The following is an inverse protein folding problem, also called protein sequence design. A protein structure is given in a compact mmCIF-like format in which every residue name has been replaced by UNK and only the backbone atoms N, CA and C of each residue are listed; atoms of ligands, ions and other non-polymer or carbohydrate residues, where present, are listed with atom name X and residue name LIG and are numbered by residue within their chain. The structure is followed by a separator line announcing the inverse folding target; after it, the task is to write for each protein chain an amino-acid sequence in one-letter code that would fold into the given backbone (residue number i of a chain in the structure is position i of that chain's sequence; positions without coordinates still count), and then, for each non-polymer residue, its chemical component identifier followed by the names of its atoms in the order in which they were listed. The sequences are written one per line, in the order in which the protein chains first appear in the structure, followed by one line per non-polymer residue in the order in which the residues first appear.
data_IF_088440754169
#
_entry.id   IF_088440754169
#
_cell.length_a   1.000
_cell.length_b   1.000
_cell.length_c   1.000
_cell.angle_alpha   90.00
_cell.angle_beta   90.00
_cell.angle_gamma   90.00
#
_symmetry.space_group_name_H-M   'P 1'
#
loop_
_entity.id
_entity.type
_entity.pdbx_description
1 polymer ?
#
# COMPACT_ATOMS: atom_id res chain seq x y z
N UNK A 1 -3.08 -18.96 1.97
CA UNK A 1 -2.93 -18.21 0.79
C UNK A 1 -1.73 -17.32 0.62
N UNK A 2 -0.78 -17.40 -0.29
CA UNK A 2 0.40 -16.79 -0.29
C UNK A 2 -0.40 -15.29 -0.67
N UNK A 3 0.67 -14.27 -0.35
CA UNK A 3 0.47 -12.99 -1.01
C UNK A 3 0.58 -13.05 -2.16
N UNK A 4 0.93 -14.17 -3.20
CA UNK A 4 0.72 -14.36 -4.78
C UNK A 4 -0.79 -14.33 -4.78
N UNK A 5 -1.20 -15.64 -4.38
CA UNK A 5 -2.73 -16.24 -4.48
C UNK A 5 -3.73 -14.66 -4.33
N UNK A 6 -3.69 -14.11 -3.07
CA UNK A 6 -3.80 -12.49 -2.77
C UNK A 6 -4.22 -11.69 -4.06
N UNK A 7 -2.88 -11.60 -4.42
CA UNK A 7 -2.90 -10.60 -5.47
C UNK A 7 -3.74 -11.29 -7.06
N UNK A 8 -3.43 -12.16 -6.97
CA UNK A 8 -4.58 -13.14 -7.96
C UNK A 8 -5.95 -13.06 -8.03
N UNK A 9 -6.56 -13.30 -6.71
CA UNK A 9 -7.43 -13.24 -6.77
C UNK A 9 -8.49 -11.39 -6.86
N UNK A 10 -7.25 -10.92 -6.24
CA UNK A 10 -7.52 -9.39 -6.61
C UNK A 10 -7.40 -8.58 -7.80
N UNK A 11 -6.53 -9.48 -8.47
CA UNK A 11 -6.76 -9.05 -9.84
C UNK A 11 -7.57 -9.93 -10.55
N UNK A 12 -8.48 -10.82 -10.39
CA UNK A 12 -9.89 -11.28 -11.42
C UNK A 12 -10.71 -10.65 -11.14
N UNK A 13 -10.89 -10.20 -9.36
CA UNK A 13 -11.75 -9.18 -9.36
C UNK A 13 -11.56 -8.14 -9.66
N UNK A 14 -10.60 -7.28 -10.46
CA UNK A 14 -10.49 -6.07 -11.00
C UNK A 14 -10.05 -4.77 -9.80
N UNK A 15 -9.69 -5.11 -8.77
CA UNK A 15 -9.35 -4.48 -7.76
C UNK A 15 -7.81 -4.58 -7.07
N UNK A 16 -7.19 -5.17 -7.86
CA UNK A 16 -6.02 -5.06 -7.61
C UNK A 16 -4.68 -3.86 -6.94
N UNK A 17 -5.42 -2.97 -7.70
CA UNK A 17 -4.64 -1.54 -7.14
C UNK A 17 -4.55 -1.37 -5.75
N UNK A 18 -5.70 -2.54 -5.33
CA UNK A 18 -5.45 -2.07 -3.49
C UNK A 18 -4.39 -2.76 -2.89
N UNK A 19 -3.78 -4.11 -3.52
CA UNK A 19 -2.80 -4.81 -3.02
C UNK A 19 -1.86 -3.95 -2.32
N UNK A 20 -1.37 -2.89 -3.34
CA UNK A 20 -0.17 -1.61 -2.97
C UNK A 20 -0.27 -0.96 -1.46
N UNK A 21 -1.43 -0.97 -0.89
CA UNK A 21 -1.70 -0.51 0.35
C UNK A 21 -1.89 -1.68 1.73
N UNK A 22 -1.98 -3.18 0.98
CA UNK A 22 -2.02 -3.96 2.08
C UNK A 22 -0.75 -4.12 2.32
N UNK A 23 0.00 -4.45 1.09
CA UNK A 23 1.71 -4.70 1.53
C UNK A 23 2.13 -3.51 2.18
N UNK A 24 1.93 -1.80 1.95
CA UNK A 24 2.52 -1.03 2.35
C UNK A 24 1.92 -0.95 3.78
N UNK A 25 0.82 -1.93 4.39
CA UNK A 25 0.30 -2.15 5.87
C UNK A 25 1.26 -3.04 6.67
N UNK A 26 1.50 -3.95 5.86
CA UNK A 26 2.22 -5.31 6.21
C UNK A 26 3.86 -4.55 6.20
N UNK A 27 4.55 -4.14 5.39
CA UNK A 27 5.77 -3.13 5.81
C UNK A 27 5.55 -2.20 6.88
N UNK A 28 4.83 -1.80 6.94
CA UNK A 28 4.82 -0.77 8.16
C UNK A 28 4.38 -1.55 10.08
N UNK A 29 3.84 -2.76 9.96
CA UNK A 29 3.66 -3.76 11.04
C UNK A 29 5.02 -4.21 11.04
N UNK A 30 5.72 -4.72 9.91
CA UNK A 30 7.03 -5.48 10.12
C UNK A 30 7.96 -4.13 10.78
N UNK A 31 8.29 -3.22 10.04
CA UNK A 31 9.19 -2.26 10.92
C UNK A 31 8.74 -1.96 12.26
N UNK A 32 7.31 -1.62 12.26
CA UNK A 32 7.10 -1.48 13.63
C UNK A 32 7.26 -2.85 14.61
N UNK A 33 7.30 -3.87 14.44
CA UNK A 33 8.23 -5.36 15.51
C UNK A 33 9.23 -5.50 15.42
N UNK A 34 9.86 -4.97 14.32
CA UNK A 34 11.51 -4.48 14.75
C UNK A 34 11.31 -3.53 15.68
N UNK A 35 10.88 -2.35 15.39
CA UNK A 35 11.49 -1.40 16.39
C UNK A 35 11.10 -1.59 17.72
N UNK A 36 9.68 -2.17 17.41
CA UNK A 36 9.80 -2.80 19.21
C UNK A 36 10.76 -3.68 19.98
N UNK A 37 10.99 -5.04 19.20
CA UNK A 37 12.01 -5.90 19.41
C UNK A 37 13.49 -4.91 20.28
N UNK A 38 13.88 -3.70 18.78
CA UNK A 38 14.35 -2.89 19.76
C UNK A 38 14.68 -2.08 20.86
N UNK A 39 13.42 -1.97 21.25
CA UNK A 39 13.09 -0.92 22.20
C UNK A 39 13.21 -2.66 23.35
N UNK A 40 12.41 -3.34 23.70
CA UNK A 40 12.65 -4.14 23.88
C UNK A 40 13.98 -4.60 24.83
N UNK A 41 15.11 -5.00 23.78
CA UNK A 41 16.37 -5.13 23.99
C UNK A 41 16.69 -4.12 24.69
N UNK A 42 16.59 -2.48 24.31
CA UNK A 42 17.38 -1.35 25.09
C UNK A 42 17.20 -1.03 26.14
N UNK A 43 15.43 -0.98 26.86
CA UNK A 43 14.94 -2.03 28.27
C UNK A 43 15.68 -2.62 28.79
N UNK A 44 15.79 -4.02 28.21
CA UNK A 44 16.00 -4.95 28.45
C UNK A 44 17.78 -4.48 29.27
N UNK A 45 18.64 -4.26 28.47
CA UNK A 45 20.16 -3.84 28.98
C UNK A 45 20.58 -2.94 29.55
N UNK A 46 19.58 -1.92 29.37
CA UNK A 46 19.32 -1.06 30.43
C UNK A 46 19.20 -1.55 31.89
N UNK A 47 18.46 -2.01 32.32
CA UNK A 47 17.53 -2.83 33.43
C UNK A 47 18.99 -3.65 34.13
N UNK A 48 19.49 -4.32 33.34
CA UNK A 48 20.50 -5.38 33.53
C UNK A 48 21.91 -4.76 33.81
N UNK A 49 22.35 -3.88 33.04
CA UNK A 49 23.38 -3.01 33.52
C UNK A 49 23.19 -2.43 34.82
N UNK A 50 22.03 -1.35 35.64
CA UNK A 50 21.78 -0.76 36.29
C UNK A 50 21.02 -1.76 37.48
N UNK A 51 20.97 -2.87 37.44
CA UNK A 51 20.74 -3.80 38.09
C UNK A 51 22.28 -4.36 38.69
N UNK A 52 23.61 -4.54 38.10
CA UNK A 52 24.72 -5.08 38.31
C UNK A 52 25.21 -3.41 39.16
N UNK A 53 25.02 -2.72 38.49
CA UNK A 53 25.74 -1.71 39.43
C UNK A 53 25.31 -1.55 40.84
N UNK A 54 24.04 -1.49 40.79
CA UNK A 54 23.68 -1.10 42.43
C UNK A 54 23.55 -2.53 42.93
N UNK A 55 23.66 -3.89 42.72
CA UNK A 55 23.70 -5.05 43.30
C UNK A 55 25.28 -4.48 43.71
N UNK A 56 26.25 -4.55 43.08
CA UNK A 56 27.61 -3.89 43.82
C UNK A 56 27.31 -3.21 45.17
N UNK A 57 26.89 -2.29 44.64
CA UNK A 57 26.72 -0.90 45.48
C UNK A 57 25.90 -1.84 46.52
N UNK A 58 25.06 -2.13 46.52
CA UNK A 58 24.22 -2.83 48.00
C UNK A 58 25.34 -4.44 48.45
N UNK A 59 25.98 -4.81 47.78
CA UNK A 59 27.61 -6.24 48.61
C UNK A 59 28.58 -4.50 49.48
N UNK A 60 28.51 -3.96 48.82
CA UNK A 60 29.99 -2.79 49.14
C UNK A 60 29.26 -2.78 50.60
N UNK A 61 28.04 -2.01 50.57
CA UNK A 61 27.30 -2.27 51.58
C UNK A 61 27.35 -2.82 53.11
N UNK A 62 27.27 -4.13 52.85
CA UNK A 62 26.60 -5.39 53.39
C UNK A 62 27.86 -5.49 53.59
N UNK A 63 29.27 -5.70 53.26
CA UNK A 63 30.69 -5.96 53.49
C UNK A 63 31.23 -4.77 54.36
N UNK A 64 31.09 -3.81 54.16
CA UNK A 64 32.23 -2.99 54.51
C UNK A 64 31.44 -2.06 55.59
N UNK A 65 29.88 -1.75 55.61
CA UNK A 65 29.42 -0.72 56.36
C UNK A 65 28.32 0.40 55.37
N UNK A 66 29.56 0.73 53.92
CA UNK A 66 29.12 1.78 53.01
C UNK A 66 29.40 1.40 52.16
N UNK A 67 28.24 1.80 50.95
CA UNK A 67 28.04 1.89 49.60
C UNK A 67 27.92 2.72 49.00
N UNK A 68 28.41 3.18 47.53
CA UNK A 68 28.54 4.31 47.33
C UNK A 68 28.17 4.39 45.63
N UNK A 69 27.11 4.72 45.65
CA UNK A 69 26.33 5.24 43.97
C UNK A 69 26.54 6.22 43.76
N UNK A 70 27.62 6.18 42.70
CA UNK A 70 28.04 7.98 41.58
C UNK A 70 27.26 7.35 40.13
N UNK A 71 26.60 8.85 40.37
CA UNK A 71 25.94 8.75 38.87
C UNK A 71 26.98 8.93 37.75
N UNK A 72 26.23 8.33 36.99
CA UNK A 72 26.72 7.41 35.37
C UNK A 72 26.05 7.81 34.41
N UNK A 73 26.58 7.87 33.12
CA UNK A 73 25.71 8.69 32.14
C UNK A 73 25.59 6.74 31.09
N UNK A 74 24.32 6.57 30.90
CA UNK A 74 23.97 5.40 30.28
C UNK A 74 23.91 5.89 29.05
N UNK A 75 24.52 4.95 28.18
CA UNK A 75 24.70 5.44 26.54
C UNK A 75 24.64 4.21 25.46
N UNK A 76 23.86 4.88 24.42
CA UNK A 76 23.55 3.17 23.36
C UNK A 76 24.95 4.32 22.60
N UNK A 77 25.52 2.75 21.49
CA UNK A 77 25.72 3.38 20.34
C UNK A 77 24.80 3.45 19.36
N UNK A 78 24.16 4.48 18.65
CA UNK A 78 23.49 4.63 17.59
C UNK A 78 23.94 5.16 16.32
N UNK A 79 24.58 4.44 15.54
CA UNK A 79 25.20 3.89 14.02
C UNK A 79 26.43 5.23 13.97
N UNK A 80 27.49 5.23 15.29
CA UNK A 80 28.74 5.88 15.56
C UNK A 80 28.44 6.78 16.61
N UNK A 81 27.28 7.57 17.23
CA UNK A 81 26.71 8.07 17.53
C UNK A 81 26.70 7.85 18.99
N UNK A 82 26.94 8.39 19.84
CA UNK A 82 27.06 8.34 21.38
C UNK A 82 25.50 8.84 21.89
N UNK A 83 24.33 8.48 22.17
CA UNK A 83 23.45 8.81 22.91
C UNK A 83 22.87 8.34 23.87
N UNK A 84 22.22 9.26 25.10
CA UNK A 84 21.59 9.10 26.22
C UNK A 84 20.47 7.46 25.63
N UNK A 85 20.64 6.74 26.66
CA UNK A 85 19.69 5.46 26.70
C UNK A 85 17.78 6.22 26.67
N UNK A 86 17.76 7.40 27.74
CA UNK A 86 16.47 7.14 27.55
C UNK A 86 15.67 8.18 26.09
N UNK A 87 17.42 8.48 25.66
CA UNK A 87 16.55 9.60 24.42
C UNK A 87 16.44 8.33 23.20
N UNK A 88 17.09 7.27 23.66
CA UNK A 88 17.63 6.16 22.85
C UNK A 88 15.80 5.36 22.36
N UNK A 89 15.29 5.12 23.73
CA UNK A 89 13.79 4.69 24.18
C UNK A 89 13.16 5.57 23.56
N UNK A 90 12.91 6.86 23.85
CA UNK A 90 11.93 7.33 23.44
C UNK A 90 11.89 7.71 22.18
N UNK A 91 13.05 7.72 21.19
CA UNK A 91 13.29 8.01 20.00
C UNK A 91 12.58 6.56 19.40
N UNK A 92 12.94 5.20 19.79
CA UNK A 92 12.60 3.89 19.07
C UNK A 92 10.80 3.87 19.10
N UNK A 93 10.71 4.43 20.21
CA UNK A 93 8.59 4.47 20.79
C UNK A 93 8.16 5.49 19.95
N UNK A 94 8.95 6.38 19.66
CA UNK A 94 8.02 7.37 19.01
C UNK A 94 7.83 7.04 17.62
N UNK A 95 8.83 6.33 17.24
CA UNK A 95 8.92 5.99 15.57
C UNK A 95 8.24 4.86 15.49
N UNK A 96 7.98 3.88 16.63
CA UNK A 96 7.09 2.83 16.74
C UNK A 96 5.26 3.56 16.67
N UNK A 97 5.02 4.45 17.36
CA UNK A 97 3.79 5.49 17.51
C UNK A 97 3.88 5.64 16.12
N UNK A 98 4.18 6.29 15.29
CA UNK A 98 4.23 6.63 14.01
C UNK A 98 4.06 5.81 12.84
N UNK A 99 4.83 5.02 13.13
CA UNK A 99 4.09 3.78 12.26
C UNK A 99 2.79 2.89 12.68
N UNK A 100 2.28 3.28 14.15
CA UNK A 100 1.16 2.27 14.18
C UNK A 100 0.10 3.47 14.02
N UNK A 101 0.49 4.81 13.57
CA UNK A 101 -0.68 5.74 13.39
C UNK A 101 -0.55 5.43 11.72
N UNK A 102 0.48 6.18 11.10
CA UNK A 102 0.33 5.50 9.50
C UNK A 102 -0.32 4.38 8.99
N UNK A 103 -0.25 3.47 9.73
CA UNK A 103 -1.07 2.23 9.66
C UNK A 103 -2.31 1.72 9.61
N UNK A 104 -3.16 3.00 10.26
CA UNK A 104 -4.52 3.19 10.05
C UNK A 104 -4.72 4.10 8.81
N UNK A 105 -4.41 4.92 8.35
CA UNK A 105 -4.06 5.63 7.44
C UNK A 105 -3.83 5.03 6.10
N UNK A 106 -3.33 4.07 5.98
CA UNK A 106 -3.40 2.92 4.57
C UNK A 106 -3.97 1.94 4.87
N UNK A 107 -4.51 1.37 6.15
CA UNK A 107 -5.27 0.00 5.88
C UNK A 107 -6.64 0.93 5.80
N UNK A 108 -6.92 2.24 6.17
CA UNK A 108 -8.57 2.28 5.43
C UNK A 108 -8.41 2.83 3.97
N UNK A 109 -7.12 3.04 2.87
CA UNK A 109 -6.77 2.94 2.04
C UNK A 109 -7.27 1.15 0.93
N UNK A 110 -6.51 0.06 1.79
CA UNK A 110 -6.48 -1.07 1.62
C UNK A 110 -8.02 -1.46 1.78
N UNK A 111 -8.91 -0.88 2.87
CA UNK A 111 -10.46 -1.40 2.98
C UNK A 111 -11.14 -0.19 1.36
N UNK A 112 -10.66 1.11 1.31
CA UNK A 112 -11.21 1.63 0.29
C UNK A 112 -11.07 1.45 -1.14
N UNK A 113 -9.72 1.00 -1.42
CA UNK A 113 -9.74 0.35 -2.90
C UNK A 113 -9.97 -1.10 -2.79
N UNK A 114 -10.50 -1.98 -1.84
CA UNK A 114 -10.40 -3.66 -2.11
C UNK A 114 -11.98 -3.62 -2.24
N UNK A 115 -12.76 -2.75 -1.34
CA UNK A 115 -14.31 -3.22 -1.22
C UNK A 115 -14.91 -2.22 -2.30
N UNK A 116 -14.80 -0.80 -2.58
CA UNK A 116 -15.41 0.12 -3.08
C UNK A 116 -15.46 1.05 -4.41
N UNK A 117 -14.36 -0.57 -5.21
CA UNK A 117 -13.74 -0.21 -6.82
C UNK A 117 -13.75 0.75 -6.92
N UNK A 118 -14.89 1.02 -7.86
CA UNK A 118 -15.02 2.29 -9.09
C UNK A 118 -15.33 3.39 -7.80
N UNK A 119 -16.29 3.19 -6.94
CA UNK A 119 -16.75 3.77 -6.09
C UNK A 119 -16.01 4.61 -4.53
N UNK A 120 -14.80 4.15 -4.62
CA UNK A 120 -14.03 4.62 -3.91
C UNK A 120 -13.79 5.87 -3.34
N UNK A 121 -13.05 6.42 -2.52
CA UNK A 121 -13.36 7.54 -2.45
C UNK A 121 -11.37 7.83 -2.92
N UNK A 122 -11.48 9.26 -3.34
CA UNK A 122 -10.36 10.00 -3.92
C UNK A 122 -8.71 9.84 -2.34
N UNK A 123 -8.06 9.09 -3.18
CA UNK A 123 -6.64 8.78 -2.06
C UNK A 123 -6.54 9.95 -0.89
N UNK A 124 -6.55 11.36 -1.26
CA UNK A 124 -6.60 12.26 -0.26
C UNK A 124 -8.02 12.55 0.39
N UNK A 125 -8.61 12.10 0.55
CA UNK A 125 -10.06 11.90 1.15
C UNK A 125 -10.40 10.68 1.81
N UNK A 126 -9.55 9.84 1.74
CA UNK A 126 -10.12 8.25 1.89
C UNK A 126 -9.50 7.89 3.67
N UNK A 127 -9.58 9.06 4.58
CA UNK A 127 -8.73 8.71 5.59
C UNK A 127 -10.37 7.73 6.73
N UNK A 128 -9.63 7.11 7.41
CA UNK A 128 -10.21 6.14 8.35
C UNK A 128 -11.85 6.18 8.31
N UNK A 129 -11.90 7.14 9.41
CA UNK A 129 -13.41 7.37 9.67
C UNK A 129 -14.34 8.08 7.76
N UNK A 130 -13.73 8.63 6.62
CA UNK A 130 -14.55 8.99 6.02
C UNK A 130 -14.68 7.26 4.98
N UNK A 131 -14.14 6.65 5.51
CA UNK A 131 -14.15 4.71 4.79
C UNK A 131 -15.61 3.97 5.59
N UNK A 132 -15.26 4.10 6.75
CA UNK A 132 -16.49 3.97 8.24
C UNK A 132 -17.36 4.54 7.54
N UNK A 133 -17.77 5.91 7.56
CA UNK A 133 -19.04 6.07 7.21
C UNK A 133 -19.57 5.84 5.65
N UNK A 134 -18.95 5.49 4.43
CA UNK A 134 -18.94 5.23 3.26
C UNK A 134 -19.22 3.82 3.37
N UNK A 135 -18.72 2.60 4.34
CA UNK A 135 -19.02 1.33 4.33
C UNK A 135 -20.99 0.95 4.26
N UNK A 136 -21.36 2.02 4.61
CA UNK A 136 -22.93 1.96 5.20
C UNK A 136 -23.69 2.22 3.71
N UNK A 137 -23.24 2.38 2.74
CA UNK A 137 -23.56 2.41 1.25
C UNK A 137 -23.19 1.08 0.53
N UNK A 138 -22.94 -0.14 1.40
CA UNK A 138 -22.73 -1.13 0.65
C UNK A 138 -23.28 -2.34 1.85
N UNK A 139 -24.52 -2.63 1.86
CA UNK A 139 -25.04 -3.47 3.07
C UNK A 139 -24.68 -5.09 2.32
N UNK A 140 -24.02 -4.94 1.24
CA UNK A 140 -23.51 -6.36 1.26
C UNK A 140 -22.34 -7.22 1.87
N UNK A 141 -21.82 -6.34 2.21
CA UNK A 141 -20.32 -6.23 3.27
C UNK A 141 -20.91 -6.59 4.63
N UNK A 142 -21.04 -7.66 4.81
CA UNK A 142 -21.41 -8.02 6.51
C UNK A 142 -20.71 -9.17 7.05
N UNK A 143 -20.47 -8.83 8.29
CA UNK A 143 -19.81 -9.98 9.12
C UNK A 143 -19.21 -9.20 9.94
N UNK A 144 -18.77 -10.47 11.43
CA UNK A 144 -18.08 -9.39 12.59
C UNK A 144 -17.01 -8.66 11.99
N UNK A 145 -15.98 -8.66 11.09
CA UNK A 145 -15.14 -8.05 10.83
C UNK A 145 -15.48 -6.24 10.38
N UNK A 146 -16.70 -6.69 9.11
CA UNK A 146 -17.08 -5.85 9.08
C UNK A 146 -17.97 -4.43 10.23
N UNK A 147 -18.53 -5.32 11.29
CA UNK A 147 -19.23 -4.51 12.42
C UNK A 147 -17.38 -4.08 13.74
N UNK A 148 -16.71 -5.18 13.54
CA UNK A 148 -15.88 -4.26 14.03
C UNK A 148 -14.93 -3.37 13.77
N UNK A 149 -14.60 -3.09 12.09
CA UNK A 149 -14.23 -2.17 11.31
C UNK A 149 -14.96 -0.75 11.43
N UNK A 150 -16.38 -1.22 11.49
CA UNK A 150 -17.42 0.20 11.58
C UNK A 150 -17.49 0.71 13.06
N UNK A 151 -16.79 -0.02 14.12
CA UNK A 151 -16.49 0.62 15.54
C UNK A 151 -15.28 0.48 15.71
N UNK A 152 -14.24 0.70 14.85
CA UNK A 152 -12.25 0.73 15.45
C UNK A 152 -12.52 2.39 15.80
N UNK A 153 -13.31 3.24 15.45
CA UNK A 153 -13.08 4.28 16.84
C UNK A 153 -13.75 4.81 17.69
N UNK A 154 -14.12 3.55 18.48
CA UNK A 154 -14.17 3.13 19.70
C UNK A 154 -13.45 2.39 20.33
N UNK A 155 -12.60 1.96 19.90
CA UNK A 155 -11.61 0.67 20.18
C UNK A 155 -10.55 1.78 20.97
N UNK A 156 -9.72 1.32 22.22
CA UNK A 156 -9.19 1.81 23.52
C UNK A 156 -7.95 1.99 22.38
N UNK A 157 -7.49 0.84 21.48
CA UNK A 157 -5.88 1.01 20.80
C UNK A 157 -5.57 1.97 19.85
N UNK A 158 -6.70 2.07 18.96
CA UNK A 158 -6.88 3.22 17.99
C UNK A 158 -6.95 4.30 18.71
N UNK A 159 -7.71 4.39 19.57
CA UNK A 159 -7.82 6.01 20.48
C UNK A 159 -6.46 6.67 20.97
N UNK A 160 -5.97 5.58 21.57
CA UNK A 160 -4.78 6.11 22.03
C UNK A 160 -3.89 6.13 21.15
N UNK A 161 -3.22 5.55 19.91
CA UNK A 161 -2.96 5.65 19.04
C UNK A 161 -2.94 7.64 18.10
N UNK A 162 -4.31 7.31 17.96
CA UNK A 162 -4.62 8.68 17.20
C UNK A 162 -4.81 9.67 18.19
N UNK A 163 -4.64 10.03 19.55
CA UNK A 163 -4.95 10.73 20.89
C UNK A 163 -3.01 11.21 20.70
N UNK A 164 -2.68 10.11 21.15
CA UNK A 164 -1.20 10.18 21.02
C UNK A 164 -0.28 11.25 19.92
N UNK A 165 -0.53 10.70 18.68
CA UNK A 165 -0.21 11.54 17.49
C UNK A 165 -0.57 12.33 17.15
N UNK A 166 -1.89 13.08 17.89
CA UNK A 166 -2.48 14.03 17.93
C UNK A 166 -1.66 15.46 18.72
N UNK A 167 -1.61 14.89 19.79
CA UNK A 167 -0.98 15.47 20.88
C UNK A 167 0.33 15.81 20.80
N UNK A 168 1.36 14.73 20.36
CA UNK A 168 2.51 15.16 19.90
C UNK A 168 2.68 16.13 18.72
N UNK A 169 1.54 16.16 17.64
CA UNK A 169 1.75 17.17 16.65
C UNK A 169 1.54 18.45 16.96
N UNK A 170 0.43 18.92 17.64
CA UNK A 170 -0.47 19.93 17.67
C UNK A 170 -0.19 20.24 19.51
N UNK A 171 0.43 19.68 20.43
CA UNK A 171 0.43 20.36 21.30
C UNK A 171 1.43 20.23 22.18
N UNK A 172 1.98 19.20 22.31
CA UNK A 172 3.72 19.19 23.39
C UNK A 172 4.05 17.58 23.28
N UNK A 173 5.39 17.34 23.41
CA UNK A 173 5.38 16.37 24.01
C UNK A 173 5.71 15.47 24.58
N UNK A 174 5.15 13.68 24.24
CA UNK A 174 4.67 13.15 25.48
C UNK A 174 6.23 12.14 25.36
N UNK A 175 6.58 12.68 26.73
CA UNK A 175 7.93 11.63 27.03
C UNK A 175 7.86 10.28 27.33
N UNK A 176 8.85 9.61 27.20
CA UNK A 176 8.81 8.19 27.92
C UNK A 176 9.70 8.20 29.48
N UNK A 177 9.24 7.88 30.27
CA UNK A 177 9.64 8.25 31.63
C UNK A 177 10.45 6.63 31.69
N UNK A 178 12.11 6.48 31.88
CA UNK A 178 13.05 5.96 31.95
C UNK A 178 13.67 5.79 33.50
N UNK A 179 13.22 5.24 34.73
CA UNK A 179 13.57 5.32 36.06
C UNK A 179 13.83 4.05 36.23
N UNK A 180 15.15 3.97 37.37
CA UNK A 180 15.47 2.69 38.31
C UNK A 180 15.77 3.13 39.73
N UNK A 181 14.60 1.71 40.26
CA UNK A 181 14.31 2.11 42.17
C UNK A 181 15.73 1.60 42.57
N UNK A 182 16.93 2.24 43.39
CA UNK A 182 18.19 1.90 44.09
C UNK A 182 17.53 1.05 44.85
N UNK A 183 16.54 1.02 45.78
CA UNK A 183 16.35 -0.05 46.96
C UNK A 183 15.66 -1.37 46.10
N UNK A 184 13.91 -1.15 45.62
CA UNK A 184 14.21 -2.32 45.03
C UNK A 184 14.84 -2.83 44.12
N UNK A 185 15.91 -2.23 43.21
CA UNK A 185 16.33 -2.89 42.55
C UNK A 185 15.75 -2.96 40.85
N UNK A 186 14.90 -2.37 40.75
CA UNK A 186 14.11 -2.28 39.61
C UNK A 186 13.87 -1.18 38.93
N UNK A 187 14.08 -1.75 37.74
CA UNK A 187 13.38 -0.56 36.27
C UNK A 187 12.37 -0.68 35.94
N UNK A 188 11.44 0.69 35.68
CA UNK A 188 10.40 1.10 35.21
C UNK A 188 10.69 1.85 34.14
N UNK A 189 9.81 1.26 32.96
CA UNK A 189 9.86 2.02 31.56
C UNK A 189 8.26 2.36 31.28
N UNK A 190 7.85 4.00 31.37
CA UNK A 190 6.59 3.97 31.59
C UNK A 190 6.18 5.12 30.41
N UNK A 191 4.54 5.40 29.85
CA UNK A 191 4.67 6.58 29.13
C UNK A 191 3.65 7.13 30.47
N UNK A 192 3.91 8.49 30.39
CA UNK A 192 3.44 9.53 31.57
C UNK A 192 1.84 9.10 31.01
N UNK A 193 0.93 9.94 32.28
CA UNK A 193 -0.56 10.28 31.96
C UNK A 193 -0.53 11.26 30.73
N UNK A 194 -1.56 11.04 30.34
CA UNK A 194 -1.99 12.43 29.63
C UNK A 194 -3.55 12.14 28.80
N UNK A 195 -3.71 13.27 28.68
CA UNK A 195 -5.40 13.93 28.15
C UNK A 195 -5.63 14.48 27.08
N UNK A 196 -6.50 13.89 26.42
CA UNK A 196 -7.13 14.51 24.86
C UNK A 196 -8.53 14.53 25.16
N UNK A 197 -9.16 15.45 24.75
CA UNK A 197 -10.98 15.42 24.50
C UNK A 197 -11.51 14.85 25.16
N UNK A 198 -10.92 14.97 27.12
CA UNK A 198 -11.91 14.40 27.51
C UNK A 198 -11.17 12.51 28.01
N UNK A 199 -10.46 12.18 27.01
CA UNK A 199 -9.92 10.76 27.10
C UNK A 199 -8.76 11.48 28.32
N UNK A 200 -8.78 10.66 29.56
CA UNK A 200 -7.50 9.81 30.55
C UNK A 200 -6.70 8.77 29.86
N UNK A 201 -5.76 8.69 29.45
CA UNK A 201 -4.73 7.47 29.74
C UNK A 201 -3.64 7.66 30.33
N UNK A 202 -3.78 6.64 31.29
CA UNK A 202 -3.41 6.76 32.60
C UNK A 202 -1.85 6.03 32.47
N UNK A 203 -0.72 6.05 33.41
CA UNK A 203 0.25 5.41 33.44
C UNK A 203 0.47 3.95 33.00
N UNK A 204 1.29 3.48 32.61
CA UNK A 204 1.44 2.56 31.74
C UNK A 204 3.01 2.29 31.27
N UNK A 205 3.16 0.47 31.51
CA UNK A 205 4.22 0.16 31.23
C UNK A 205 4.45 0.00 29.37
N UNK A 206 5.41 0.84 28.62
CA UNK A 206 5.84 1.05 27.46
C UNK A 206 5.82 -0.21 26.24
N UNK A 207 6.33 -1.44 26.86
CA UNK A 207 6.46 -2.23 26.32
C UNK A 207 4.95 -3.17 26.12
N UNK A 208 4.26 -3.28 27.57
CA UNK A 208 2.83 -3.49 27.07
C UNK A 208 1.88 -2.57 26.48
N UNK A 209 2.12 -1.62 26.29
CA UNK A 209 0.68 -0.60 25.44
C UNK A 209 1.56 -0.95 24.01
N UNK A 210 2.81 -0.98 23.94
CA UNK A 210 3.38 -1.20 22.21
C UNK A 210 2.96 -2.44 21.53
N UNK A 211 3.32 -3.19 22.72
CA UNK A 211 2.47 -4.99 22.52
C UNK A 211 1.25 -5.09 22.07
N UNK A 212 0.66 -4.51 22.82
CA UNK A 212 -0.93 -4.62 22.87
C UNK A 212 -1.40 -4.01 21.19
N UNK A 213 -0.84 -2.51 21.50
CA UNK A 213 -1.58 -2.16 20.20
C UNK A 213 -0.95 -2.63 18.73
N UNK A 214 0.47 -2.94 18.15
CA UNK A 214 1.01 -3.93 17.61
C UNK A 214 0.20 -5.24 17.25
N UNK A 215 -0.30 -6.14 18.49
CA UNK A 215 -1.19 -7.50 18.09
C UNK A 215 -2.26 -6.69 17.66
N UNK A 216 -3.06 -5.60 18.16
CA UNK A 216 -4.47 -5.32 17.32
C UNK A 216 -3.97 -4.88 16.36
N UNK A 217 -3.16 -4.31 15.73
CA UNK A 217 -3.13 -3.97 14.36
C UNK A 217 -2.83 -5.15 13.14
N UNK A 218 -2.04 -5.87 13.94
CA UNK A 218 -1.63 -7.18 13.19
C UNK A 218 -2.98 -8.22 12.96
N UNK A 219 -3.92 -8.32 14.25
CA UNK A 219 -5.19 -9.18 14.09
C UNK A 219 -6.27 -8.38 12.80
N UNK A 220 -6.16 -6.36 12.88
CA UNK A 220 -7.05 -6.14 11.79
C UNK A 220 -6.75 -6.20 10.67
N UNK A 221 -5.72 -6.44 10.12
CA UNK A 221 -5.05 -6.54 9.17
C UNK A 221 -5.24 -8.40 8.67
N UNK A 222 -5.18 -9.10 9.26
CA UNK A 222 -5.13 -10.45 9.10
C UNK A 222 -6.90 -10.55 8.72
N UNK A 223 -7.52 -10.33 9.89
CA UNK A 223 -8.71 -10.40 9.75
C UNK A 223 -9.48 -9.53 8.62
N UNK A 224 -8.69 -8.68 8.51
CA UNK A 224 -9.31 -7.75 6.95
C UNK A 224 -9.14 -8.74 5.53
N UNK A 225 -7.84 -9.36 5.75
CA UNK A 225 -7.66 -10.22 4.70
C UNK A 225 -8.32 -11.41 4.59
N UNK A 226 -8.19 -11.85 5.48
CA UNK A 226 -9.27 -13.29 5.88
C UNK A 226 -11.01 -12.57 5.17
N UNK A 227 -11.26 -11.58 5.36
CA UNK A 227 -12.46 -11.50 4.73
C UNK A 227 -12.61 -11.22 3.23
N UNK A 228 -11.47 -10.42 3.07
CA UNK A 228 -11.68 -9.81 1.75
C UNK A 228 -11.46 -11.19 0.83
N UNK A 229 -10.74 -12.23 1.04
CA UNK A 229 -10.31 -13.73 0.69
C UNK A 229 -12.04 -14.19 0.17
N UNK A 230 -12.27 -14.55 1.41
CA UNK A 230 -13.43 -14.72 1.46
C UNK A 230 -14.91 -14.59 1.26
N UNK A 231 -15.17 -13.65 1.01
CA UNK A 231 -16.16 -12.72 0.17
C UNK A 231 -15.90 -13.05 -1.23
N UNK A 232 -14.34 -12.33 -1.83
CA UNK A 232 -14.19 -12.58 -3.46
C UNK A 232 -13.75 -13.57 -3.93
N UNK A 233 -13.54 -14.87 -2.77
CA UNK A 233 -13.92 -16.51 -3.29
C UNK A 233 -15.23 -16.56 -4.13
N UNK A 234 -16.18 -15.91 -3.35
CA UNK A 234 -17.86 -16.44 -3.69
C UNK A 234 -18.55 -15.08 -4.28
N UNK A 235 -17.82 -13.89 -4.33
CA UNK A 235 -18.49 -12.78 -4.87
C UNK A 235 -17.74 -12.37 -6.20
N UNK A 236 -18.34 -11.31 -6.79
CA UNK A 236 -17.61 -10.47 -7.65
C UNK A 236 -18.02 -8.83 -7.24
N UNK A 237 -16.77 -8.05 -7.35
CA UNK A 237 -17.29 -6.86 -7.46
C UNK A 237 -18.21 -6.15 -8.10
N UNK A 238 -19.41 -5.59 -7.49
CA UNK A 238 -20.26 -5.11 -8.57
C UNK A 238 -19.91 -3.60 -8.84
N UNK A 239 -18.63 -2.88 -8.53
CA UNK A 239 -17.97 -1.65 -8.49
C UNK A 239 -17.02 -1.53 -9.57
N UNK A 240 -16.88 -2.72 -10.48
CA UNK A 240 -15.88 -2.41 -11.48
C UNK A 240 -16.24 -2.56 -12.97
N UNK A 241 -16.91 -2.32 -13.19
CA UNK A 241 -17.88 -2.31 -14.68
C UNK A 241 -17.22 -1.90 -16.40
N UNK A 242 -16.65 -0.39 -15.53
CA UNK A 242 -15.82 0.14 -16.43
C UNK A 242 -14.24 0.00 -15.94
N UNK A 243 -13.51 -0.68 -15.46
CA UNK A 243 -11.89 -1.08 -15.14
C UNK A 243 -11.80 -2.29 -16.16
N UNK A 244 -10.82 -2.10 -16.70
CA UNK A 244 -10.34 -2.90 -17.71
C UNK A 244 -8.41 -3.28 -17.66
N UNK A 245 -8.12 -4.35 -17.50
CA UNK A 245 -6.75 -4.30 -18.00
C UNK A 245 -6.11 -4.36 -20.09
N UNK A 246 -5.07 -4.10 -19.62
CA UNK A 246 -4.57 -4.48 -21.21
C UNK A 246 -5.13 -3.90 -22.16
N UNK A 247 -5.21 -2.67 -22.62
CA UNK A 247 -5.64 -2.61 -24.16
C UNK A 247 -4.81 -3.57 -25.00
N UNK A 248 -5.63 -3.67 -25.98
CA UNK A 248 -5.44 -5.00 -27.26
C UNK A 248 -3.82 -3.72 -28.27
N UNK A 249 -3.30 -4.14 -28.56
CA UNK A 249 -2.33 -3.84 -30.00
C UNK A 249 -2.48 -4.22 -31.07
N UNK A 250 -2.41 -2.80 -32.14
CA UNK A 250 -2.64 -3.34 -33.72
C UNK A 250 -0.92 -2.76 -34.22
N UNK A 251 -0.83 -3.54 -34.81
CA UNK A 251 0.63 -2.96 -35.45
C UNK A 251 0.69 -3.75 -37.23
N UNK A 252 0.95 -2.71 -38.34
CA UNK A 252 0.92 -3.14 -39.92
C UNK A 252 2.16 -3.01 -40.28
N UNK A 253 2.79 -4.24 -40.77
CA UNK A 253 3.95 -3.93 -41.41
C UNK A 253 4.33 -4.18 -42.99
N UNK A 254 5.19 -2.87 -43.51
CA UNK A 254 5.09 -2.96 -45.34
C UNK A 254 5.47 -4.22 -45.75
N UNK A 255 6.36 -4.88 -44.95
CA UNK A 255 6.99 -6.27 -45.71
C UNK A 255 7.51 -7.28 -44.57
N UNK A 256 7.57 -8.27 -44.93
CA UNK A 256 8.12 -9.47 -43.75
C UNK A 256 8.98 -9.46 -42.89
N UNK A 257 10.02 -8.34 -43.15
CA UNK A 257 11.65 -8.22 -42.46
C UNK A 257 11.48 -7.48 -41.39
N UNK A 258 11.05 -6.05 -41.39
CA UNK A 258 9.96 -5.32 -40.42
C UNK A 258 9.53 -5.65 -39.42
N UNK A 259 8.59 -7.05 -40.11
CA UNK A 259 7.31 -7.65 -39.36
C UNK A 259 8.27 -8.63 -38.43
N UNK A 260 9.34 -9.13 -38.72
CA UNK A 260 10.55 -10.23 -38.40
C UNK A 260 10.77 -9.99 -37.01
N UNK A 261 11.60 -7.88 -37.32
CA UNK A 261 12.00 -7.52 -36.45
C UNK A 261 11.53 -6.52 -35.23
N UNK A 262 10.00 -6.42 -35.83
CA UNK A 262 9.18 -5.45 -34.94
C UNK A 262 9.87 -3.92 -35.26
N UNK A 263 10.10 -3.45 -36.76
CA UNK A 263 10.22 -2.31 -36.63
C UNK A 263 9.95 -1.63 -37.63
N UNK A 264 9.80 -0.07 -37.84
CA UNK A 264 8.90 0.37 -38.60
C UNK A 264 7.51 0.18 -39.15
N UNK A 265 7.08 -0.04 -38.31
CA UNK A 265 5.14 -0.38 -38.17
C UNK A 265 4.93 1.01 -38.98
N UNK A 266 4.21 0.64 -40.00
CA UNK A 266 3.50 1.48 -40.49
C UNK A 266 2.18 2.00 -40.26
N UNK A 267 2.10 1.40 -39.70
CA UNK A 267 -0.18 1.86 -39.01
C UNK A 267 0.38 0.83 -37.57
N UNK A 268 0.18 1.34 -36.50
CA UNK A 268 0.34 0.84 -35.05
C UNK A 268 -0.89 1.94 -34.15
N UNK A 269 -1.79 1.21 -33.38
CA UNK A 269 -2.75 1.63 -32.26
C UNK A 269 -2.93 0.92 -31.04
N UNK A 270 -3.00 0.94 -29.98
CA UNK A 270 -3.76 0.27 -28.55
C UNK A 270 -5.07 0.53 -29.14
N UNK A 271 -5.98 -0.05 -28.74
CA UNK A 271 -7.47 0.31 -28.60
C UNK A 271 -7.86 -0.99 -27.33
N UNK A 272 -9.40 -0.81 -27.37
CA UNK A 272 -9.93 -1.98 -26.29
C UNK A 272 -11.62 -2.02 -27.62
N UNK A 273 -12.31 -3.35 -27.51
CA UNK A 273 -13.00 -3.41 -27.98
C UNK A 273 -14.53 -3.25 -27.20
N UNK A 274 -15.33 -2.27 -28.34
CA UNK A 274 -16.70 -1.99 -27.25
C UNK A 274 -17.79 -2.51 -28.28
N UNK A 275 -19.09 -2.07 -27.65
CA UNK A 275 -20.14 -2.41 -28.26
C UNK A 275 -20.57 -1.26 -29.17
N UNK A 276 -20.89 -0.34 -29.96
CA UNK A 276 -20.89 0.74 -30.72
C UNK A 276 -22.19 1.27 -30.07
N UNK A 277 -23.23 1.02 -29.74
CA UNK A 277 -24.46 1.17 -29.54
C UNK A 277 -24.46 1.50 -27.83
N UNK A 278 -23.26 0.57 -27.07
CA UNK A 278 -23.51 0.92 -25.18
C UNK A 278 -22.05 1.23 -25.23
N UNK A 279 -20.96 2.14 -25.79
CA UNK A 279 -20.26 2.62 -25.53
C UNK A 279 -20.11 3.26 -23.98
N UNK A 280 -19.84 3.18 -22.80
CA UNK A 280 -19.53 3.76 -21.32
C UNK A 280 -18.22 5.08 -21.73
N UNK A 281 -19.09 6.22 -20.86
CA UNK A 281 -18.74 7.51 -21.12
C UNK A 281 -17.54 7.85 -20.84
N UNK A 282 -16.76 6.82 -19.89
CA UNK A 282 -15.51 6.60 -18.89
C UNK A 282 -15.60 5.11 -18.95
N UNK A 283 -13.79 4.73 -18.91
CA UNK A 283 -13.27 3.65 -18.65
C UNK A 283 -11.89 4.01 -17.62
N UNK A 284 -11.85 3.12 -17.36
CA UNK A 284 -10.95 2.61 -16.24
C UNK A 284 -9.42 1.59 -16.59
N UNK A 285 -8.13 2.01 -17.11
CA UNK A 285 -7.10 1.28 -17.89
C UNK A 285 -6.65 1.31 -16.48
N UNK A 286 -6.08 -0.26 -16.37
CA UNK A 286 -4.70 -0.57 -15.47
C UNK A 286 -3.72 -1.78 -16.66
N UNK A 287 -2.15 -1.45 -16.27
CA UNK A 287 -1.59 -2.48 -17.31
C UNK A 287 -1.28 -3.71 -16.26
N UNK A 288 -1.12 -4.95 -16.56
CA UNK A 288 -0.71 -6.13 -15.90
C UNK A 288 -0.08 -6.67 -16.96
N UNK A 289 0.84 -7.01 -16.03
CA UNK A 289 2.22 -8.65 -16.77
C UNK A 289 1.55 -10.18 -16.29
N UNK A 290 0.75 -10.71 -16.36
CA UNK A 290 0.50 -12.10 -15.85
C UNK A 290 1.06 -12.98 -15.73
N UNK A 291 1.91 -13.48 -15.46
CA UNK A 291 2.76 -14.35 -15.30
C UNK A 291 2.04 -16.16 -14.56
N UNK A 292 1.08 -16.29 -13.72
CA UNK A 292 0.76 -16.90 -13.44
C UNK A 292 0.60 -18.38 -14.02
N UNK A 293 0.24 -18.18 -14.76
CA UNK A 293 0.80 -20.05 -15.35
C UNK A 293 2.12 -19.68 -15.99
N UNK A 294 3.09 -19.54 -15.80
CA UNK A 294 4.67 -20.07 -15.63
C UNK A 294 4.58 -21.70 -14.72
N UNK A 295 5.07 -22.43 -15.97
CA UNK A 295 5.34 -23.66 -15.36
C UNK A 295 6.35 -24.34 -14.26
N UNK A 296 6.67 -23.23 -13.88
CA UNK A 296 7.97 -22.91 -12.65
C UNK A 296 7.75 -22.54 -11.91
N UNK A 297 7.02 -22.25 -10.40
CA UNK A 297 6.65 -21.74 -9.27
C UNK A 297 7.27 -20.37 -9.13
N UNK A 298 8.71 -20.60 -9.13
CA UNK A 298 9.75 -19.15 -8.87
C UNK A 298 9.09 -18.15 -10.59
N UNK A 299 8.99 -18.48 -11.32
CA UNK A 299 8.39 -17.80 -12.38
C UNK A 299 7.15 -16.71 -12.05
N UNK A 300 6.06 -17.72 -11.36
CA UNK A 300 5.15 -17.13 -11.14
C UNK A 300 5.16 -15.44 -10.29
N UNK A 301 5.09 -14.64 -11.54
CA UNK A 301 4.84 -13.15 -11.13
C UNK A 301 3.48 -12.44 -11.57
N UNK A 302 3.25 -11.44 -10.92
CA UNK A 302 2.21 -10.74 -11.46
C UNK A 302 2.45 -9.02 -11.54
N UNK A 303 2.91 -8.55 -12.70
CA UNK A 303 3.29 -7.01 -12.21
C UNK A 303 2.35 -6.19 -12.72
N UNK A 304 1.72 -4.82 -12.39
CA UNK A 304 0.96 -3.86 -12.49
C UNK A 304 1.89 -2.59 -12.90
N UNK A 305 0.77 -2.15 -13.82
CA UNK A 305 2.17 -0.63 -13.95
C UNK A 305 0.57 0.12 -14.55
N UNK A 306 0.41 1.67 -14.24
CA UNK A 306 -0.36 3.03 -14.72
C UNK A 306 -0.47 2.67 -16.20
N UNK A 307 -1.64 3.09 -16.55
CA UNK A 307 -1.79 3.38 -18.11
C UNK A 307 -1.38 4.13 -18.90
N UNK A 308 0.16 4.26 -19.09
CA UNK A 308 0.71 5.09 -20.44
C UNK A 308 0.68 5.68 -21.01
N UNK A 309 -0.63 4.88 -21.95
CA UNK A 309 -1.10 5.50 -23.54
C UNK A 309 -1.90 6.79 -23.61
N UNK A 310 -1.66 7.77 -23.83
CA UNK A 310 -1.94 8.91 -24.33
C UNK A 310 -3.48 9.39 -25.07
N UNK A 311 -4.14 8.33 -26.22
CA UNK A 311 -4.78 7.70 -26.72
C UNK A 311 -4.95 6.15 -26.64
N UNK A 312 -6.25 5.68 -26.79
CA UNK A 312 -6.39 4.60 -26.69
C UNK A 312 -7.83 4.53 -27.67
N UNK A 313 -7.86 3.47 -28.97
CA UNK A 313 -8.74 3.70 -30.20
C UNK A 313 -10.00 2.30 -29.26
N UNK A 314 -11.48 2.75 -29.42
CA UNK A 314 -12.71 2.37 -29.60
C UNK A 314 -13.16 1.14 -30.91
N UNK A 315 -12.81 0.34 -30.76
CA UNK A 315 -13.22 -0.77 -31.98
C UNK A 315 -14.42 -1.56 -31.96
N UNK A 316 -15.22 -1.46 -32.57
CA UNK A 316 -16.39 -2.12 -32.77
C UNK A 316 -16.06 -3.81 -33.16
N UNK A 317 -17.14 -4.25 -33.47
CA UNK A 317 -17.73 -5.66 -33.57
C UNK A 317 -17.04 -6.14 -34.82
N UNK A 318 -17.34 -4.73 -36.43
CA UNK A 318 -16.87 -4.92 -37.52
C UNK A 318 -15.49 -4.31 -37.88
N UNK A 319 -14.51 -4.39 -36.67
CA UNK A 319 -13.48 -3.82 -36.90
C UNK A 319 -12.92 -2.14 -37.47
N UNK A 320 -14.26 -1.48 -36.99
CA UNK A 320 -14.42 -0.04 -37.24
C UNK A 320 -13.76 0.66 -35.74
N UNK A 321 -13.23 1.87 -36.32
CA UNK A 321 -12.87 2.71 -35.00
C UNK A 321 -13.83 3.41 -34.72
N UNK A 322 -14.87 3.74 -33.96
CA UNK A 322 -15.70 4.20 -33.72
C UNK A 322 -15.56 5.69 -32.31
N UNK A 323 -14.30 5.67 -32.06
CA UNK A 323 -14.12 7.09 -30.91
C UNK A 323 -12.98 6.80 -30.50
N UNK A 324 -12.29 7.56 -29.62
CA UNK A 324 -11.08 7.41 -28.83
C UNK A 324 -11.32 7.46 -27.12
N UNK A 325 -10.49 6.99 -26.51
CA UNK A 325 -10.29 7.26 -25.26
C UNK A 325 -8.78 8.10 -24.85
N UNK A 326 -8.96 9.18 -24.21
CA UNK A 326 -7.61 10.25 -23.60
C UNK A 326 -7.95 10.55 -21.91
N UNK A 327 -6.84 10.35 -21.39
CA UNK A 327 -6.99 10.76 -20.12
C UNK A 327 -7.60 11.99 -19.66
N UNK A 328 -8.26 11.70 -18.45
CA UNK A 328 -9.34 12.43 -17.55
C UNK A 328 -8.38 13.50 -17.33
N UNK A 329 -6.94 13.36 -16.74
CA UNK A 329 -5.68 14.02 -16.16
C UNK A 329 -4.91 14.93 -17.08
N UNK A 330 -4.26 15.72 -16.46
CA UNK A 330 -3.41 15.67 -17.41
C UNK A 330 -1.99 15.34 -16.92
N UNK A 331 -1.74 14.07 -16.21
CA UNK A 331 -0.11 13.84 -15.83
C UNK A 331 0.04 12.84 -17.04
N UNK A 332 1.61 12.93 -17.37
CA UNK A 332 2.66 11.47 -17.39
C UNK A 332 2.61 10.63 -17.15
N UNK A 333 2.19 9.68 -17.61
CA UNK A 333 2.69 8.25 -16.29
C UNK A 333 3.73 7.73 -17.24
N UNK A 334 4.91 6.82 -16.96
CA UNK A 334 5.43 6.34 -17.53
C UNK A 334 5.56 4.51 -16.44
N UNK A 335 5.31 3.52 -17.38
CA UNK A 335 5.63 2.24 -16.29
C UNK A 335 6.35 1.98 -15.51
N UNK A 336 7.76 2.80 -14.90
CA UNK A 336 7.82 2.19 -13.79
C UNK A 336 8.23 3.76 -12.81
N UNK A 337 6.96 4.44 -12.30
CA UNK A 337 6.82 5.77 -11.94
C UNK A 337 6.64 5.90 -10.84
N UNK A 338 7.17 7.51 -9.88
CA UNK A 338 6.45 7.17 -8.49
C UNK A 338 5.64 7.30 -8.17
N UNK A 339 4.34 7.33 -9.35
CA UNK A 339 2.60 7.20 -8.89
C UNK A 339 2.35 6.12 -8.47
N UNK A 340 1.61 6.03 -7.65
CA UNK A 340 0.75 5.14 -6.78
C UNK A 340 -0.03 4.25 -7.88
N UNK A 341 -0.21 3.09 -7.96
CA UNK A 341 -1.33 2.56 -8.73
C UNK A 341 -2.46 2.56 -8.60
N UNK A 342 -3.29 3.55 -10.29
CA UNK A 342 -4.09 2.95 -9.97
C UNK A 342 -5.07 2.60 -11.20
N UNK A 343 -6.09 2.57 -11.80
CA UNK A 343 -7.20 2.14 -12.43
C UNK A 343 -7.12 4.04 -13.38
N UNK A 344 -6.07 4.42 -14.20
CA UNK A 344 -6.21 5.67 -14.74
C UNK A 344 -7.29 5.98 -15.49
N UNK A 345 -8.09 7.15 -15.18
CA UNK A 345 -9.23 7.29 -16.24
C UNK A 345 -9.44 7.57 -17.28
N UNK A 346 -10.09 7.23 -18.10
CA UNK A 346 -10.44 7.59 -19.53
C UNK A 346 -11.40 8.09 -19.80
N UNK A 347 -11.65 9.38 -20.46
CA UNK A 347 -12.96 9.50 -21.12
C UNK A 347 -13.48 9.57 -22.54
N UNK A 348 -14.54 8.58 -23.18
CA UNK A 348 -14.37 8.76 -24.09
C UNK A 348 -15.07 9.65 -25.10
N UNK A 349 -14.45 10.03 -26.55
CA UNK A 349 -14.62 10.87 -27.37
C UNK A 349 -15.41 10.13 -28.91
N UNK A 350 -16.37 10.45 -28.67
CA UNK A 350 -17.11 9.64 -30.59
C UNK A 350 -17.53 10.44 -31.25
N UNK A 351 -17.07 11.84 -31.03
CA UNK A 351 -17.63 12.92 -31.88
C UNK A 351 -15.89 13.50 -32.11
N UNK A 352 -15.65 13.60 -33.20
CA UNK A 352 -14.53 14.53 -33.85
C UNK A 352 -13.46 13.98 -33.96
N UNK A 353 -13.17 13.37 -33.10
CA UNK A 353 -11.92 11.89 -32.90
C UNK A 353 -11.17 11.99 -34.47
N UNK A 354 -11.43 11.58 -35.28
CA UNK A 354 -10.88 11.30 -36.28
C UNK A 354 -9.17 12.00 -36.14
N UNK A 355 -8.99 13.62 -36.20
CA UNK A 355 -7.71 14.12 -35.72
C UNK A 355 -6.89 13.90 -35.12
N UNK A 356 -7.61 13.08 -33.49
CA UNK A 356 -6.68 13.36 -32.77
C UNK A 356 -5.98 11.86 -32.74
N UNK A 357 -7.14 10.92 -33.38
CA UNK A 357 -6.84 9.32 -33.98
C UNK A 357 -5.74 9.62 -35.05
N UNK A 358 -5.83 10.27 -36.14
CA UNK A 358 -4.85 10.61 -37.01
C UNK A 358 -3.32 11.09 -36.27
N UNK A 359 -3.31 12.06 -35.72
CA UNK A 359 -2.21 12.35 -35.11
C UNK A 359 -1.81 11.13 -33.83
N UNK A 360 -2.13 10.69 -33.51
CA UNK A 360 -1.73 9.35 -32.56
C UNK A 360 -1.28 8.29 -33.38
N UNK A 361 -1.73 7.79 -34.50
CA UNK A 361 -1.10 7.33 -35.16
C UNK A 361 0.06 7.97 -35.57
N UNK A 362 0.59 8.82 -36.11
CA UNK A 362 1.58 9.54 -37.28
C UNK A 362 2.47 9.94 -36.05
N UNK A 363 2.21 10.06 -35.17
CA UNK A 363 2.89 10.87 -34.51
C UNK A 363 4.22 9.49 -33.47
N UNK A 364 5.87 10.25 -33.78
CA UNK A 364 6.18 9.74 -32.18
C UNK A 364 6.78 8.22 -32.43
N UNK A 365 7.22 7.63 -31.50
CA UNK A 365 7.95 6.18 -31.42
C UNK A 365 6.68 5.28 -30.15
N UNK A 366 5.90 4.46 -31.40
CA UNK A 366 5.23 3.69 -30.44
C UNK A 366 6.01 2.40 -29.61
N UNK A 367 5.40 2.39 -28.38
CA UNK A 367 6.06 1.95 -27.47
C UNK A 367 5.35 0.56 -27.03
N UNK A 368 5.27 -0.58 -27.82
CA UNK A 368 4.49 -2.06 -27.86
C UNK A 368 5.17 -2.47 -26.91
N UNK A 369 4.77 -3.43 -25.77
CA UNK A 369 4.69 -3.98 -24.66
C UNK A 369 4.02 -5.19 -25.00
N UNK A 370 5.32 -6.00 -25.13
CA UNK A 370 4.50 -7.64 -25.49
C UNK A 370 3.77 -8.85 -24.54
N UNK A 371 4.06 -7.76 -22.77
CA UNK A 371 3.46 -8.57 -22.05
C UNK A 371 2.38 -8.05 -21.34
N UNK A 372 2.32 -6.93 -22.04
CA UNK A 372 0.66 -5.94 -21.29
C UNK A 372 -0.24 -5.88 -22.43
N UNK A 373 -0.16 -6.34 -23.55
CA UNK A 373 -0.38 -6.10 -24.54
C UNK A 373 -0.49 -7.28 -25.49
N UNK A 374 -2.53 -8.18 -25.64
CA UNK A 374 -2.03 -8.87 -26.81
C UNK A 374 -2.02 -7.94 -27.95
N UNK A 375 -0.83 -8.40 -29.14
CA UNK A 375 -1.04 -7.98 -30.17
C UNK A 375 -1.69 -8.56 -31.35
N UNK A 376 -2.21 -8.01 -32.24
CA UNK A 376 -2.56 -8.71 -33.88
C UNK A 376 -1.41 -7.84 -34.72
N UNK A 377 -0.44 -9.00 -35.51
CA UNK A 377 0.49 -8.11 -36.29
C UNK A 377 -0.17 -8.63 -37.82
N UNK A 378 0.31 -7.37 -38.67
CA UNK A 378 -0.25 -7.98 -39.97
C UNK A 378 0.80 -7.09 -40.61
N UNK A 379 1.19 -7.63 -42.03
CA UNK A 379 1.98 -6.88 -42.88
C UNK A 379 1.42 -7.50 -44.18
N UNK A 380 1.98 -6.59 -45.48
CA UNK A 380 1.44 -6.98 -46.81
C UNK A 380 2.03 -7.74 -47.05
N UNK A 381 1.63 -8.96 -48.18
CA UNK A 381 2.35 -10.02 -48.24
C UNK A 381 2.25 -10.20 -50.24
N UNK A 382 1.89 -8.74 -50.91
CA UNK A 382 2.47 -8.53 -51.99
C UNK A 382 3.76 -8.22 -52.35
N UNK A 383 4.61 -7.95 -51.86
CA UNK A 383 6.00 -7.71 -51.93
C UNK A 383 6.79 -8.94 -51.95
N UNK A 384 6.27 -10.00 -51.32
CA UNK A 384 6.52 -11.49 -50.70
C UNK A 384 7.29 -12.29 -51.86
N UNK A 385 7.10 -11.78 -53.75
CA UNK A 385 6.99 -12.12 -54.70
C UNK A 385 8.30 -11.85 -55.52
N UNK A 386 9.43 -11.31 -54.98
CA UNK A 386 10.54 -11.90 -56.33
C UNK A 386 11.58 -11.71 -55.24
N UNK A 387 12.35 -13.25 -55.61
CA UNK A 387 13.70 -13.56 -55.62
C UNK A 387 13.78 -15.46 -55.99
N UNK A 388 13.43 -15.93 -57.15
CA UNK A 388 14.59 -17.24 -57.08
C UNK A 388 15.60 -16.90 -57.76
#
# INVERSE_FOLDING_TARGET
MTNFDLLKLLMDKKVADSFQFFTSCQYKLDMAELSYNALKNLIKKYQEEETEVINKVLEDAKRTGKGTYRLHKNVVDFFGIEIDTTVAIEKVFMEIMGLLHNFFDTFAQWINSSLFGEQALPIKRASLVNVINKMSAFPEYTDQFITDFTNITANQNYSYVADFNNTQKHRYQLYVQNKFDLFSVQGEVSIQEFEKDGRVHIKEDVLDVVSTILDYCKKLLNDSQTYVENYYKNNNCNYVEHRMYNPQTYMFFENEEDYKQLKNAKNHYHFIEVDANNILPQYQIMLVCDGSEADNDEDKRIEMFNSVYPIIMLKDCNNEIVGILKPEDNETYKLRDEHNLIYRKYRSITSDYRQDMFNAICSGEFHYYPYLSNATFCYDKSNSTTQE
#
